data_IF_094813790194
#
_entry.id   IF_094813790194
#
_cell.length_a   1.000
_cell.length_b   1.000
_cell.length_c   1.000
_cell.angle_alpha   90.00
_cell.angle_beta   90.00
_cell.angle_gamma   90.00
#
_symmetry.space_group_name_H-M   'P 1'
#
loop_
_entity.id
_entity.type
_entity.pdbx_description
1 polymer ?
#
# COMPACT_ATOMS: atom_id res chain seq x y z
N UNK A 1 7.28 17.73 -0.60
CA UNK A 1 8.17 16.89 -1.64
C UNK A 1 6.75 16.55 -2.13
N UNK A 2 6.00 15.14 -1.14
CA UNK A 2 4.59 14.69 -2.19
C UNK A 2 3.70 15.36 -2.52
N UNK A 3 3.18 16.36 -1.67
CA UNK A 3 2.29 17.12 -2.43
C UNK A 3 2.07 17.69 -3.78
N UNK A 4 3.86 17.72 -4.06
CA UNK A 4 3.68 19.00 -5.51
C UNK A 4 4.25 17.53 -6.48
N UNK A 5 4.47 16.27 -5.91
CA UNK A 5 4.34 14.88 -7.20
C UNK A 5 2.66 14.78 -7.48
N UNK A 6 1.96 14.57 -6.63
CA UNK A 6 0.51 14.21 -6.15
C UNK A 6 0.14 15.40 -7.58
N UNK A 7 0.04 17.09 -7.65
CA UNK A 7 -0.30 17.67 -8.46
C UNK A 7 0.34 18.07 -9.67
N UNK A 8 1.51 16.94 -9.64
CA UNK A 8 1.89 16.88 -11.35
C UNK A 8 1.41 15.87 -11.71
N UNK A 9 1.48 15.05 -11.20
CA UNK A 9 0.48 13.42 -11.72
C UNK A 9 -1.21 13.81 -12.21
N UNK A 10 -1.93 14.50 -11.15
CA UNK A 10 -3.04 14.96 -11.64
C UNK A 10 -3.39 16.03 -12.59
N UNK A 11 -2.13 17.15 -12.50
CA UNK A 11 -2.34 17.43 -14.26
C UNK A 11 -1.91 17.07 -15.84
N UNK A 12 -1.90 15.49 -15.46
CA UNK A 12 -1.80 14.80 -16.31
C UNK A 12 -3.00 13.66 -16.85
N UNK A 13 -3.67 13.78 -15.60
CA UNK A 13 -5.10 12.99 -16.19
C UNK A 13 -6.37 13.66 -16.73
N UNK A 14 -6.12 14.64 -17.11
CA UNK A 14 -7.36 15.67 -17.29
C UNK A 14 -8.33 15.75 -15.87
N UNK A 15 -8.00 15.34 -14.81
CA UNK A 15 -9.45 15.70 -13.32
C UNK A 15 -9.75 17.16 -13.26
N UNK A 16 -11.13 17.30 -12.95
CA UNK A 16 -11.64 18.62 -13.04
C UNK A 16 -11.01 19.58 -12.22
N UNK A 17 -10.63 20.92 -12.67
CA UNK A 17 -9.96 21.38 -12.17
C UNK A 17 -9.69 21.71 -10.03
N UNK A 18 -11.04 21.81 -9.95
CA UNK A 18 -11.24 21.69 -7.63
C UNK A 18 -11.44 20.13 -7.57
N UNK A 19 -10.57 19.25 -7.71
CA UNK A 19 -9.79 18.26 -7.10
C UNK A 19 -9.63 18.78 -5.65
N UNK A 20 -9.77 18.96 -4.66
CA UNK A 20 -9.22 19.35 -3.71
C UNK A 20 -8.51 18.30 -3.29
N UNK A 21 -7.42 17.91 -3.50
CA UNK A 21 -6.82 16.34 -2.73
C UNK A 21 -6.71 17.44 -1.38
N UNK A 22 -7.02 16.34 -0.49
CA UNK A 22 -6.47 16.56 1.17
C UNK A 22 -5.48 15.75 1.81
N UNK A 23 -4.77 16.14 2.43
CA UNK A 23 -3.64 15.80 3.34
C UNK A 23 -4.01 15.15 4.14
N UNK A 24 -3.39 14.64 5.12
CA UNK A 24 -3.74 13.56 6.34
C UNK A 24 -2.27 14.27 7.21
N UNK A 25 -2.86 14.40 8.75
CA UNK A 25 -2.31 14.72 9.86
C UNK A 25 -1.57 13.58 10.20
N UNK A 26 -0.17 15.03 10.56
CA UNK A 26 1.31 13.66 10.46
C UNK A 26 1.07 13.51 12.40
N UNK A 27 1.34 12.53 12.97
CA UNK A 27 1.65 12.09 14.40
C UNK A 27 2.78 11.94 14.75
N UNK A 28 4.15 12.85 13.83
CA UNK A 28 5.28 12.16 14.66
C UNK A 28 5.83 11.86 13.33
N UNK A 29 6.71 10.73 13.43
CA UNK A 29 7.41 9.72 12.67
C UNK A 29 6.81 9.09 11.32
N UNK A 30 4.99 9.28 11.41
CA UNK A 30 4.16 8.47 11.05
C UNK A 30 4.16 8.68 9.53
N UNK A 31 4.95 9.26 8.70
CA UNK A 31 4.72 9.80 7.33
C UNK A 31 4.81 8.63 6.52
N UNK A 32 5.18 7.16 6.68
CA UNK A 32 5.71 6.53 6.01
C UNK A 32 4.03 5.67 5.88
N UNK A 33 3.44 5.64 7.04
CA UNK A 33 1.80 5.28 6.71
C UNK A 33 0.99 6.47 6.06
N UNK A 34 1.02 7.18 6.03
CA UNK A 34 0.31 8.66 5.39
C UNK A 34 0.56 8.48 4.38
N UNK A 35 1.86 8.30 3.64
CA UNK A 35 2.06 7.70 2.13
C UNK A 35 1.11 6.59 1.62
N UNK A 36 1.14 5.18 2.68
CA UNK A 36 0.37 4.50 2.05
C UNK A 36 -0.97 4.60 1.87
N UNK A 37 -1.64 5.51 2.78
CA UNK A 37 -2.59 5.38 2.60
C UNK A 37 -3.60 6.43 2.01
N UNK A 38 -2.42 7.40 1.56
CA UNK A 38 -2.83 8.36 0.29
C UNK A 38 -2.58 7.62 -0.81
N UNK A 39 -1.71 6.74 -1.08
CA UNK A 39 -1.54 5.79 -2.12
C UNK A 39 -3.10 4.67 -2.41
N UNK A 40 -3.62 4.08 -1.13
CA UNK A 40 -4.43 3.58 -1.13
C UNK A 40 -6.00 3.91 -1.36
N UNK A 41 -6.33 5.29 -1.15
CA UNK A 41 -7.18 6.48 -1.28
C UNK A 41 -7.18 6.82 -2.32
N UNK A 42 -5.90 6.78 -3.26
CA UNK A 42 -6.14 7.11 -4.77
C UNK A 42 -5.94 6.02 -5.62
N UNK A 43 -6.36 4.81 -5.20
CA UNK A 43 -6.27 3.42 -6.05
C UNK A 43 -8.21 3.76 -5.81
N UNK A 44 -8.47 4.14 -7.06
CA UNK A 44 -10.35 4.25 -6.80
C UNK A 44 -11.10 2.96 -6.65
N UNK A 45 -10.87 1.68 -7.31
CA UNK A 45 -11.28 0.74 -6.85
C UNK A 45 -11.30 0.17 -5.58
N UNK A 46 -10.06 0.66 -4.73
CA UNK A 46 -10.12 0.36 -3.47
C UNK A 46 -10.83 1.16 -3.07
N UNK A 47 -10.75 2.16 -2.79
CA UNK A 47 -11.20 3.67 -2.02
C UNK A 47 -13.02 3.39 -2.28
N UNK A 48 -13.62 2.57 -3.76
CA UNK A 48 -14.71 2.77 -3.98
C UNK A 48 -15.31 1.20 -2.80
N UNK A 49 -14.45 0.32 -3.06
CA UNK A 49 -15.01 -0.95 -2.47
C UNK A 49 -15.17 -0.88 -0.43
N UNK A 50 -13.88 0.02 -0.11
CA UNK A 50 -14.01 0.21 1.55
C UNK A 50 -15.12 1.46 1.55
N UNK A 51 -15.21 2.40 0.89
CA UNK A 51 -16.87 3.23 1.20
C UNK A 51 -17.82 2.42 0.91
N UNK A 52 -17.92 1.35 -0.17
CA UNK A 52 -19.20 1.11 -0.34
C UNK A 52 -19.96 -0.29 0.55
N UNK A 53 -18.59 -0.61 1.67
CA UNK A 53 -19.01 -1.57 3.18
C UNK A 53 -20.00 -0.82 4.07
N UNK A 54 -20.98 -2.24 3.83
CA UNK A 54 -22.38 -1.72 4.65
C UNK A 54 -22.26 -2.48 6.24
N UNK A 55 -21.35 -3.28 6.40
CA UNK A 55 -21.12 -4.38 7.80
C UNK A 55 -19.89 -3.38 8.64
N UNK A 56 -20.06 -3.65 9.68
CA UNK A 56 -19.25 -3.02 10.63
C UNK A 56 -18.28 -3.90 11.30
N UNK A 57 -18.28 -5.08 11.06
CA UNK A 57 -17.22 -6.07 11.48
C UNK A 57 -15.65 -5.20 12.25
N UNK A 58 -15.78 -5.77 13.48
CA UNK A 58 -14.74 -5.35 14.19
C UNK A 58 -13.25 -6.29 14.04
N UNK A 59 -13.68 -7.39 13.35
CA UNK A 59 -12.07 -8.26 12.46
C UNK A 59 -11.81 -7.61 11.63
N UNK A 60 -11.73 -6.56 11.04
CA UNK A 60 -11.45 -6.19 9.87
C UNK A 60 -10.96 -4.33 10.06
N UNK A 61 -10.15 -3.43 9.91
CA UNK A 61 -9.66 -2.06 9.79
C UNK A 61 -11.01 -1.33 9.03
N UNK A 62 -11.66 -1.87 7.99
CA UNK A 62 -12.42 -1.14 6.91
C UNK A 62 -13.28 -0.16 7.18
N UNK A 63 -14.28 -0.58 8.53
CA UNK A 63 -14.27 0.38 8.81
C UNK A 63 -13.75 1.94 9.21
N UNK A 64 -12.51 1.86 9.89
CA UNK A 64 -11.61 2.79 9.87
C UNK A 64 -11.14 3.65 8.82
N UNK A 65 -10.42 2.51 7.29
CA UNK A 65 -10.56 2.88 6.28
C UNK A 65 -11.47 3.61 5.65
N UNK A 66 -12.64 3.61 5.90
CA UNK A 66 -14.03 4.18 5.83
C UNK A 66 -14.11 5.92 5.73
N UNK A 67 -14.17 5.23 7.30
CA UNK A 67 -14.62 6.80 8.06
C UNK A 67 -13.14 7.96 7.66
N UNK A 68 -11.94 7.40 7.39
CA UNK A 68 -10.94 8.07 7.09
C UNK A 68 -10.92 8.58 5.48
N UNK A 69 -11.60 8.02 4.36
CA UNK A 69 -11.57 8.46 3.08
C UNK A 69 -12.94 9.14 2.80
N UNK A 70 -13.84 9.43 3.59
CA UNK A 70 -15.17 10.04 3.64
C UNK A 70 -14.54 11.12 4.24
N UNK A 71 -13.71 10.99 5.29
CA UNK A 71 -12.88 12.13 5.33
C UNK A 71 -12.45 13.32 4.52
N UNK A 72 -11.26 12.45 3.48
CA UNK A 72 -10.23 12.56 3.14
C UNK A 72 -10.90 13.29 1.68
N UNK A 73 -12.16 13.04 1.43
CA UNK A 73 -13.25 13.22 0.40
C UNK A 73 -13.31 15.11 0.71
N UNK A 74 -13.16 15.13 1.63
CA UNK A 74 -14.07 16.72 2.34
C UNK A 74 -13.21 17.71 2.57
N UNK A 75 -11.93 17.25 3.32
CA UNK A 75 -11.22 17.77 3.94
C UNK A 75 -9.63 17.17 4.62
N UNK A 76 -8.93 17.78 5.04
CA UNK A 76 -7.67 16.84 6.13
C UNK A 76 -8.65 16.14 6.75
N UNK A 77 -7.69 14.89 6.61
CA UNK A 77 -8.26 13.77 7.83
C UNK A 77 -7.29 13.44 8.71
N UNK A 78 -7.67 12.57 9.96
CA UNK A 78 -6.64 12.37 11.03
C UNK A 78 -6.91 10.71 10.72
N UNK A 79 -5.54 10.10 10.77
CA UNK A 79 -5.31 8.88 10.68
C UNK A 79 -5.30 7.97 11.79
N UNK A 80 -5.54 9.00 13.10
CA UNK A 80 -5.02 8.40 14.69
C UNK A 80 -6.05 6.85 14.66
N UNK A 81 -7.19 6.67 14.16
CA UNK A 81 -7.86 5.44 14.55
C UNK A 81 -7.50 4.17 13.99
N UNK A 82 -6.50 4.48 12.38
CA UNK A 82 -6.22 3.37 11.76
C UNK A 82 -4.41 3.07 12.63
N UNK A 83 -3.87 4.26 13.12
CA UNK A 83 -2.58 3.72 14.15
C UNK A 83 -2.90 2.78 15.30
N UNK A 84 -3.71 3.57 15.90
CA UNK A 84 -4.64 2.33 16.76
C UNK A 84 -4.82 1.16 15.95
N UNK A 85 -5.58 0.98 15.36
CA UNK A 85 -6.06 -0.38 14.79
C UNK A 85 -4.60 -1.37 14.31
N UNK A 86 -3.71 -0.59 14.11
CA UNK A 86 -2.48 -1.00 13.54
C UNK A 86 -1.33 -1.37 14.77
N UNK A 87 -1.98 -0.84 15.67
CA UNK A 87 -1.00 -1.34 17.26
C UNK A 87 -0.02 -0.52 16.75
N UNK A 88 0.45 1.34 16.38
CA UNK A 88 1.09 1.91 16.28
C UNK A 88 1.49 2.52 17.65
N UNK A 89 2.20 2.14 18.29
CA UNK A 89 2.30 2.65 19.45
C UNK A 89 3.27 3.45 20.10
N UNK A 90 3.87 3.73 19.62
CA UNK A 90 5.56 4.67 19.18
C UNK A 90 5.32 5.86 17.88
N UNK A 91 4.71 6.54 17.51
CA UNK A 91 4.70 7.42 16.80
C UNK A 91 5.73 8.30 16.95
N UNK A 92 7.15 8.46 17.36
CA UNK A 92 8.41 8.70 17.18
C UNK A 92 9.34 7.95 16.10
N UNK A 93 8.93 6.60 15.92
CA UNK A 93 9.68 5.95 15.12
C UNK A 93 9.41 5.49 13.63
N UNK A 94 10.05 5.72 12.78
CA UNK A 94 9.91 5.41 11.62
C UNK A 94 9.95 3.39 11.12
N UNK A 95 9.18 3.57 9.83
CA UNK A 95 9.02 2.10 9.91
C UNK A 95 8.85 2.14 8.80
N UNK A 96 8.89 0.88 7.75
CA UNK A 96 9.23 0.44 6.21
C UNK A 96 7.59 1.08 5.65
N UNK A 97 7.37 1.42 5.11
CA UNK A 97 6.19 1.82 4.19
C UNK A 97 5.54 0.65 3.52
N UNK A 98 6.03 -0.32 2.83
CA UNK A 98 5.86 -1.51 2.23
C UNK A 98 5.38 -2.65 3.49
N UNK A 99 5.84 -2.85 4.46
CA UNK A 99 5.72 -3.51 5.49
C UNK A 99 3.70 -2.58 5.99
N UNK A 100 3.77 -1.64 6.15
CA UNK A 100 2.41 -1.06 6.50
C UNK A 100 1.57 -1.30 5.50
N UNK A 101 2.22 -1.14 3.89
CA UNK A 101 1.02 -1.57 3.05
C UNK A 101 0.48 -2.91 3.23
N UNK A 102 1.39 -3.72 3.28
CA UNK A 102 1.08 -5.17 3.49
C UNK A 102 0.34 -5.54 4.33
N UNK A 103 0.57 -5.10 5.91
CA UNK A 103 -0.25 -4.93 7.53
C UNK A 103 -1.55 -4.24 7.17
N UNK A 104 -2.16 -3.28 6.39
CA UNK A 104 -3.03 -2.62 6.15
C UNK A 104 -3.94 -3.60 5.55
N UNK A 105 -3.31 -4.51 4.03
CA UNK A 105 -4.10 -4.88 3.23
C UNK A 105 -4.36 -6.64 3.83
N UNK A 106 -3.43 -6.88 5.04
CA UNK A 106 -3.76 -8.04 6.12
C UNK A 106 -5.02 -7.99 6.91
N UNK A 107 -5.27 -6.70 6.91
CA UNK A 107 -6.28 -6.58 7.73
C UNK A 107 -7.55 -5.86 7.62
N UNK A 108 -7.56 -5.89 5.93
CA UNK A 108 -8.61 -5.49 5.35
C UNK A 108 -9.24 -6.33 5.11
N UNK A 109 -10.92 -6.11 4.56
CA UNK A 109 -11.44 -7.62 4.24
C UNK A 109 -11.09 -7.77 2.99
N UNK A 110 -11.15 -9.04 2.52
CA UNK A 110 -10.70 -9.64 1.28
C UNK A 110 -11.82 -8.93 -0.11
N UNK A 111 -13.11 -8.27 0.17
CA UNK A 111 -13.53 -7.84 -0.78
C UNK A 111 -12.34 -6.19 -1.65
N UNK A 112 -12.27 -5.95 -0.28
CA UNK A 112 -11.28 -4.63 -0.81
C UNK A 112 -10.05 -4.94 -1.30
N UNK A 113 -9.59 -5.67 -0.15
CA UNK A 113 -7.71 -5.89 0.00
C UNK A 113 -7.82 -7.24 -1.48
N UNK A 114 -8.13 -7.59 -1.97
CA UNK A 114 -8.23 -8.63 -3.52
C UNK A 114 -7.72 -7.83 -4.49
N UNK A 115 -7.93 -6.60 -4.19
CA UNK A 115 -7.38 -5.65 -5.66
C UNK A 115 -5.78 -5.65 -5.79
N UNK A 116 -5.35 -5.86 -4.82
CA UNK A 116 -3.69 -5.61 -4.49
C UNK A 116 -3.46 -6.96 -4.36
N UNK A 117 -4.02 -8.13 -4.25
CA UNK A 117 -3.42 -9.17 -3.96
C UNK A 117 -3.06 -10.35 -5.45
N UNK A 118 -2.13 -10.86 -5.27
CA UNK A 118 -1.07 -11.71 -6.30
C UNK A 118 -1.13 -12.92 -6.07
N UNK A 119 -0.36 -13.93 -6.59
CA UNK A 119 -0.21 -15.31 -6.17
C UNK A 119 0.99 -15.10 -6.64
N UNK A 120 2.32 -15.77 -5.80
CA UNK A 120 3.82 -16.08 -6.36
C UNK A 120 3.77 -17.84 -5.65
N UNK A 121 4.17 -18.40 -7.23
CA UNK A 121 4.92 -19.58 -6.26
C UNK A 121 6.53 -19.90 -6.12
N UNK A 122 6.71 -20.31 -5.40
CA UNK A 122 8.28 -20.79 -5.13
C UNK A 122 8.32 -22.43 -5.45
N UNK A 123 9.41 -22.33 -6.35
CA UNK A 123 9.65 -23.75 -6.43
C UNK A 123 11.41 -23.86 -6.06
N UNK A 124 11.61 -24.80 -5.00
CA UNK A 124 13.02 -25.14 -4.94
C UNK A 124 13.27 -26.83 -5.65
N UNK A 125 14.56 -26.79 -6.36
CA UNK A 125 15.08 -28.26 -6.43
C UNK A 125 16.06 -28.51 -6.15
N UNK A 126 15.94 -29.91 -5.12
CA UNK A 126 17.69 -30.51 -4.69
C UNK A 126 18.13 -31.18 -5.93
N UNK A 127 19.14 -30.29 -6.23
CA UNK A 127 20.66 -30.60 -7.10
C UNK A 127 21.38 -32.27 -6.73
N UNK A 128 21.23 -32.42 -5.65
CA UNK A 128 21.45 -34.07 -5.63
C UNK A 128 20.49 -34.87 -5.78
N UNK A 129 19.42 -35.06 -5.67
CA UNK A 129 18.32 -35.85 -5.21
C UNK A 129 17.17 -35.77 -6.55
N UNK A 130 16.80 -34.42 -7.29
CA UNK A 130 16.23 -34.15 -7.98
C UNK A 130 14.79 -33.72 -7.16
N UNK A 131 14.27 -33.94 -5.77
CA UNK A 131 13.28 -33.62 -5.02
C UNK A 131 12.74 -32.20 -5.34
N UNK A 132 11.82 -31.84 -5.73
CA UNK A 132 11.19 -30.53 -6.26
C UNK A 132 9.96 -30.23 -4.84
N UNK A 133 10.17 -29.28 -4.56
CA UNK A 133 8.89 -29.23 -3.08
C UNK A 133 8.71 -27.03 -4.39
N UNK A 134 7.05 -27.45 -3.99
CA UNK A 134 6.53 -26.31 -4.71
C UNK A 134 5.97 -25.64 -3.42
N UNK A 135 5.46 -24.10 -3.40
CA UNK A 135 4.90 -23.52 -2.50
C UNK A 135 4.22 -22.45 -2.92
N UNK A 136 3.15 -22.03 -2.70
CA UNK A 136 2.41 -20.82 -3.33
C UNK A 136 1.98 -19.88 -2.26
N UNK A 137 1.82 -18.57 -2.36
CA UNK A 137 1.48 -17.65 -1.43
C UNK A 137 1.27 -16.74 -1.82
N UNK A 138 0.30 -15.61 -0.37
CA UNK A 138 -0.35 -14.32 -0.93
C UNK A 138 0.80 -13.14 -1.38
N UNK A 139 0.89 -12.13 -2.16
CA UNK A 139 2.00 -11.34 -2.00
C UNK A 139 1.09 -9.89 -2.54
N UNK A 140 1.46 -8.65 -1.92
CA UNK A 140 1.02 -7.49 -2.18
C UNK A 140 2.34 -6.58 -2.92
N UNK A 141 3.49 -6.93 -2.87
CA UNK A 141 4.41 -5.97 -3.43
C UNK A 141 5.60 -7.20 -4.18
N UNK A 142 6.46 -6.30 -4.74
CA UNK A 142 7.56 -7.07 -5.36
C UNK A 142 8.75 -6.42 -5.36
N UNK A 143 9.98 -6.56 -4.25
CA UNK A 143 10.73 -6.02 -4.10
C UNK A 143 11.89 -6.35 -4.97
N UNK A 144 12.23 -5.21 -5.73
CA UNK A 144 13.11 -5.31 -7.05
C UNK A 144 14.31 -4.64 -5.95
N UNK A 145 15.50 -5.46 -6.36
CA UNK A 145 16.30 -5.53 -5.96
C UNK A 145 17.42 -4.21 -6.78
N UNK A 146 18.18 -3.42 -6.25
CA UNK A 146 18.92 -2.36 -7.02
C UNK A 146 20.17 -3.19 -6.89
N UNK A 147 20.94 -3.06 -7.91
CA UNK A 147 22.20 -3.16 -8.09
C UNK A 147 23.38 -1.88 -7.77
N UNK A 148 24.33 -1.73 -7.10
CA UNK A 148 25.42 -0.86 -6.74
C UNK A 148 26.16 -0.32 -7.39
N UNK A 149 25.83 -0.40 -8.62
CA UNK A 149 26.53 0.13 -9.72
C UNK A 149 26.15 2.00 -9.88
N UNK A 150 27.26 2.41 -8.90
CA UNK A 150 27.29 3.45 -9.11
C UNK A 150 27.27 4.15 -10.80
N UNK A 151 26.11 4.64 -11.31
CA UNK A 151 26.00 5.66 -12.46
C UNK A 151 24.87 5.35 -14.07
N UNK A 152 24.49 3.92 -13.43
CA UNK A 152 23.56 3.47 -14.51
C UNK A 152 22.40 3.40 -14.47
N UNK A 153 21.44 3.58 -15.34
CA UNK A 153 20.55 3.58 -15.20
C UNK A 153 19.42 2.16 -14.88
N UNK A 154 19.03 2.48 -13.78
CA UNK A 154 18.17 0.85 -13.39
C UNK A 154 16.64 0.57 -14.06
N UNK A 155 16.41 -0.27 -14.77
CA UNK A 155 15.53 -0.85 -15.52
C UNK A 155 14.55 -1.78 -14.37
N UNK A 156 13.12 -1.29 -14.73
CA UNK A 156 12.44 -1.51 -13.72
C UNK A 156 11.77 -3.04 -14.49
N UNK A 157 12.22 -3.18 -15.98
CA UNK A 157 11.99 -4.36 -16.12
C UNK A 157 13.32 -5.31 -16.08
N UNK A 158 14.54 -5.10 -15.78
CA UNK A 158 15.56 -5.65 -15.44
C UNK A 158 15.27 -6.49 -14.32
N UNK A 159 14.57 -5.54 -13.17
CA UNK A 159 14.68 -5.67 -11.76
C UNK A 159 13.37 -6.85 -11.95
N UNK A 160 12.79 -6.80 -12.48
CA UNK A 160 11.69 -7.86 -12.52
C UNK A 160 11.53 -9.19 -13.31
N UNK A 161 12.90 -9.11 -14.42
CA UNK A 161 13.23 -10.50 -14.09
C UNK A 161 14.11 -10.75 -13.86
N UNK A 162 14.92 -10.03 -13.35
CA UNK A 162 15.76 -10.57 -12.19
C UNK A 162 14.92 -11.28 -11.04
N UNK A 163 13.89 -10.96 -10.53
CA UNK A 163 13.22 -10.62 -9.48
C UNK A 163 12.84 -12.65 -9.53
N UNK A 164 12.51 -12.48 -10.51
CA UNK A 164 11.80 -14.20 -11.46
C UNK A 164 13.01 -14.97 -11.64
N UNK A 165 13.98 -14.89 -11.79
CA UNK A 165 15.58 -15.75 -12.71
C UNK A 165 15.83 -16.25 -11.43
#
# INVERSE_FOLDING_TARGET
RSEQLIQSWLRERNDPPEANYYGLVNHGATDYLNSVLQVLFMTEEFREAVIRLTSSSEEYIDHHLKGLFEELLRRRADPYNILRALEVNNVREQQDAAEYFERILRKTSGNAAQIFHGRLSHRTECLKCQTVTDSEGPFWHLPLELEDSSGENHSVENGIKMFFT
#
